data_IF_314614147586
#
_entry.id   IF_314614147586
#
_cell.length_a   1.000
_cell.length_b   1.000
_cell.length_c   1.000
_cell.angle_alpha   90.00
_cell.angle_beta   90.00
_cell.angle_gamma   90.00
#
_symmetry.space_group_name_H-M   'P 1'
#
loop_
_entity.id
_entity.type
_entity.pdbx_description
1 polymer ?
#
# COMPACT_ATOMS: atom_id res chain seq x y z
N UNK A 1 9.33 3.90 -38.44
CA UNK A 1 8.31 3.54 -37.20
C UNK A 1 9.40 3.67 -36.42
N UNK A 2 8.89 4.11 -35.19
CA UNK A 2 9.93 4.26 -34.08
C UNK A 2 9.73 3.06 -32.97
N UNK A 3 10.94 2.49 -32.58
CA UNK A 3 11.01 1.20 -32.04
C UNK A 3 10.72 1.61 -30.52
N UNK A 4 9.75 2.77 -30.14
CA UNK A 4 9.18 3.19 -28.89
C UNK A 4 7.77 2.95 -29.00
N UNK A 5 7.61 2.33 -29.93
CA UNK A 5 5.33 2.13 -30.25
C UNK A 5 5.38 0.91 -30.49
N UNK A 6 4.20 0.62 -30.08
CA UNK A 6 3.78 -0.95 -29.93
C UNK A 6 2.53 -0.88 -30.81
N UNK A 7 2.33 -1.91 -31.64
CA UNK A 7 1.00 -2.22 -32.33
C UNK A 7 -0.05 -2.84 -31.52
N UNK A 8 -1.14 -2.25 -31.67
CA UNK A 8 -2.16 -2.49 -30.92
C UNK A 8 -3.32 -2.64 -32.04
N UNK A 9 -3.88 -3.52 -32.33
CA UNK A 9 -4.77 -3.51 -33.54
C UNK A 9 -3.76 -2.43 -34.72
N UNK A 10 -4.22 -1.98 -35.83
CA UNK A 10 -3.28 -0.94 -36.35
C UNK A 10 -3.21 0.20 -36.02
N UNK A 11 -3.17 0.17 -34.63
CA UNK A 11 -2.79 1.40 -34.45
C UNK A 11 -1.52 1.28 -33.55
N UNK A 12 -0.16 2.21 -34.03
CA UNK A 12 1.34 2.61 -32.96
C UNK A 12 0.87 3.30 -32.15
N UNK A 13 1.31 2.88 -30.36
CA UNK A 13 1.38 3.77 -29.72
C UNK A 13 2.35 4.12 -28.91
N UNK A 14 2.81 5.05 -28.90
CA UNK A 14 3.95 5.05 -28.06
C UNK A 14 3.85 4.76 -26.66
N UNK A 15 5.56 3.48 -26.45
CA UNK A 15 5.60 3.25 -25.48
C UNK A 15 5.49 3.73 -24.35
N UNK A 16 5.41 4.46 -23.97
CA UNK A 16 5.55 5.52 -23.09
C UNK A 16 4.28 5.67 -22.34
N UNK A 17 2.68 5.86 -23.75
CA UNK A 17 1.59 5.68 -23.19
C UNK A 17 0.89 4.84 -22.83
N UNK A 18 1.95 3.83 -23.45
CA UNK A 18 0.88 2.29 -22.80
C UNK A 18 1.45 1.77 -21.17
N UNK A 19 2.98 2.31 -21.03
CA UNK A 19 3.25 2.32 -19.98
C UNK A 19 2.82 3.03 -19.04
N UNK A 20 1.47 2.94 -18.15
CA UNK A 20 1.46 4.03 -17.06
C UNK A 20 2.45 4.48 -16.45
N UNK A 21 2.05 5.90 -16.22
CA UNK A 21 3.34 7.11 -15.27
C UNK A 21 3.96 5.75 -14.15
N UNK A 22 5.06 6.70 -14.56
CA UNK A 22 6.58 6.05 -13.86
C UNK A 22 6.30 7.05 -12.51
N UNK A 23 6.23 6.75 -11.10
CA UNK A 23 6.85 7.43 -9.94
C UNK A 23 7.79 7.27 -9.49
N UNK A 24 8.26 8.33 -9.05
CA UNK A 24 9.83 8.31 -8.53
C UNK A 24 9.93 7.09 -7.64
N UNK A 25 10.96 6.15 -7.16
CA UNK A 25 11.14 5.57 -6.53
C UNK A 25 12.15 5.93 -5.44
N UNK A 26 12.45 5.37 -4.23
CA UNK A 26 13.30 5.81 -3.31
C UNK A 26 13.32 7.23 -2.87
N UNK A 27 12.38 7.80 -3.34
CA UNK A 27 12.02 9.08 -2.96
C UNK A 27 11.00 9.64 -2.21
N UNK A 28 10.88 10.63 -1.22
CA UNK A 28 9.45 10.77 -0.41
C UNK A 28 8.43 11.65 -0.59
N UNK A 29 7.63 10.84 -0.99
CA UNK A 29 6.11 11.11 -1.82
C UNK A 29 5.12 11.41 -0.45
N UNK A 30 4.01 12.22 -0.60
CA UNK A 30 3.16 12.58 -0.09
C UNK A 30 2.01 11.55 -0.57
N UNK A 31 1.52 11.03 0.40
CA UNK A 31 0.18 9.90 0.57
C UNK A 31 -1.16 10.27 1.19
N UNK A 32 -2.38 10.48 0.49
CA UNK A 32 -2.94 10.61 1.29
C UNK A 32 -4.20 9.17 1.38
N UNK A 33 -4.76 9.03 2.61
CA UNK A 33 -5.17 8.08 2.93
C UNK A 33 -7.11 7.95 2.29
N UNK A 34 -7.50 7.44 1.13
CA UNK A 34 -8.46 8.14 0.38
C UNK A 34 -9.57 6.91 1.12
N UNK A 35 -9.27 5.46 1.59
CA UNK A 35 -10.31 4.29 2.33
C UNK A 35 -9.26 3.29 3.03
N UNK A 36 -10.00 2.59 3.77
CA UNK A 36 -9.10 1.74 4.65
C UNK A 36 -10.11 0.85 5.15
N UNK A 37 -10.08 -0.06 4.79
CA UNK A 37 -10.82 -1.35 4.67
C UNK A 37 -10.18 -2.36 5.46
N UNK A 38 -11.19 -3.01 6.89
CA UNK A 38 -10.46 -3.83 7.39
C UNK A 38 -11.35 -4.96 6.01
N UNK A 39 -10.34 -6.07 6.13
CA UNK A 39 -10.63 -7.72 5.51
C UNK A 39 -10.12 -8.72 6.01
N UNK A 40 -10.53 -9.94 5.58
CA UNK A 40 -9.53 -11.58 6.72
C UNK A 40 -9.05 -12.21 5.59
N UNK A 41 -7.88 -12.69 5.95
CA UNK A 41 -7.46 -13.50 5.36
C UNK A 41 -7.36 -15.07 5.95
N UNK A 42 -7.02 -16.55 5.56
CA UNK A 42 -6.73 -17.28 6.22
C UNK A 42 -5.13 -17.66 6.84
N UNK A 43 -5.09 -17.53 8.31
CA UNK A 43 -4.03 -18.06 8.62
C UNK A 43 -3.43 -19.09 8.04
N UNK A 44 -2.09 -19.47 7.64
CA UNK A 44 -1.16 -20.57 7.00
C UNK A 44 -0.10 -20.51 8.52
N UNK A 45 0.11 -21.54 8.70
CA UNK A 45 1.42 -22.36 9.41
C UNK A 45 2.39 -23.56 8.87
N UNK A 46 3.27 -22.85 8.26
CA UNK A 46 3.97 -24.19 7.37
C UNK A 46 3.63 -24.26 6.04
N UNK A 47 2.82 -23.52 5.42
CA UNK A 47 2.00 -24.13 3.85
C UNK A 47 0.04 -23.93 4.51
N UNK A 48 0.37 -24.54 5.35
CA UNK A 48 -1.00 -25.43 5.99
C UNK A 48 -2.14 -24.54 6.63
N UNK A 49 -3.45 -24.75 6.57
CA UNK A 49 -4.05 -23.67 7.10
C UNK A 49 -4.70 -23.86 8.18
N UNK A 50 -4.42 -22.96 9.13
CA UNK A 50 -5.02 -23.65 10.39
C UNK A 50 -6.43 -23.82 10.81
N UNK A 51 -7.58 -23.39 9.78
CA UNK A 51 -8.54 -22.85 10.19
C UNK A 51 -9.23 -21.61 10.61
N UNK A 52 -8.34 -20.41 11.14
CA UNK A 52 -8.42 -19.23 11.96
C UNK A 52 -8.06 -18.29 10.89
N UNK A 53 -9.16 -17.43 10.64
CA UNK A 53 -9.13 -15.96 10.17
C UNK A 53 -8.14 -14.77 10.97
N UNK A 54 -7.45 -13.90 10.21
CA UNK A 54 -6.97 -12.92 10.70
C UNK A 54 -7.26 -11.88 9.50
N UNK A 55 -7.54 -10.60 10.53
CA UNK A 55 -7.10 -9.44 9.19
C UNK A 55 -6.47 -8.84 8.35
N UNK A 56 -6.79 -8.16 7.73
CA UNK A 56 -5.83 -7.33 7.13
C UNK A 56 -6.51 -5.91 6.91
N UNK A 57 -5.29 -5.10 7.06
CA UNK A 57 -6.25 -3.60 6.31
C UNK A 57 -5.49 -3.13 4.99
N UNK A 58 -6.70 -2.92 4.17
CA UNK A 58 -6.07 -2.72 2.87
C UNK A 58 -6.43 -0.97 2.89
N UNK A 59 -5.16 0.09 2.32
CA UNK A 59 -5.38 1.16 2.02
C UNK A 59 -5.51 1.66 0.93
N UNK A 60 -6.38 2.10 0.23
CA UNK A 60 -5.94 2.88 -0.78
C UNK A 60 -5.65 4.74 -0.64
N UNK A 61 -4.37 4.85 -1.37
CA UNK A 61 -3.71 6.04 -1.54
C UNK A 61 -3.71 6.47 -2.55
N UNK A 62 -4.01 8.25 -2.28
CA UNK A 62 -3.75 8.89 -3.56
C UNK A 62 -2.32 9.51 -3.51
N UNK A 63 -2.14 9.92 -4.34
CA UNK A 63 -1.25 10.87 -4.68
C UNK A 63 -1.12 12.28 -4.71
N UNK A 64 -1.62 13.21 -3.95
CA UNK A 64 -1.73 14.90 -4.11
C UNK A 64 -0.57 15.13 -5.01
N UNK A 65 0.92 14.81 -5.32
CA UNK A 65 1.72 15.56 -6.45
C UNK A 65 1.42 14.86 -7.49
N UNK A 66 0.34 13.59 -7.95
CA UNK A 66 0.51 12.49 -8.87
C UNK A 66 -0.97 12.52 -9.35
N UNK A 67 -1.90 13.15 -9.79
CA UNK A 67 -3.20 12.95 -9.68
C UNK A 67 -3.38 11.75 -10.43
N UNK A 68 -4.40 11.05 -9.96
CA UNK A 68 -5.07 9.56 -11.31
C UNK A 68 -4.28 8.70 -10.75
N UNK A 69 -3.19 8.60 -10.30
CA UNK A 69 -2.16 7.30 -9.26
C UNK A 69 -2.82 7.04 -8.01
N UNK A 70 -3.21 5.91 -8.30
CA UNK A 70 -3.43 5.00 -6.52
C UNK A 70 -2.52 3.96 -5.71
N UNK A 71 -1.95 4.27 -4.93
CA UNK A 71 -1.04 3.07 -4.35
C UNK A 71 -2.10 2.23 -3.47
N UNK A 72 -1.97 0.69 -3.23
CA UNK A 72 -2.64 -0.04 -2.60
C UNK A 72 -1.35 -0.64 -1.13
N UNK A 73 -1.90 -0.21 -0.02
CA UNK A 73 -0.51 -0.68 0.90
C UNK A 73 -1.78 -1.38 1.86
N UNK A 74 -0.90 -2.57 2.17
CA UNK A 74 -1.84 -3.81 3.36
C UNK A 74 -1.01 -3.74 4.19
N UNK A 75 -1.61 -4.03 5.46
CA UNK A 75 -1.07 -4.55 6.80
C UNK A 75 -1.98 -5.68 7.15
N UNK A 76 -1.05 -6.98 6.98
CA UNK A 76 -1.58 -8.25 7.68
C UNK A 76 -1.23 -8.72 9.09
N UNK A 77 -2.59 -8.24 9.70
CA UNK A 77 -2.35 -8.77 11.38
C UNK A 77 -1.94 -10.42 11.88
N UNK A 78 -1.12 -10.80 12.50
CA UNK A 78 -0.71 -11.92 12.87
C UNK A 78 -1.81 -12.12 13.99
N UNK A 79 -1.68 -13.71 14.56
CA UNK A 79 -2.11 -13.47 16.32
C UNK A 79 -0.91 -12.98 17.21
N UNK A 80 -0.08 -12.74 16.82
CA UNK A 80 0.95 -12.25 17.85
C UNK A 80 0.80 -10.86 18.20
N UNK A 81 0.47 -10.57 16.81
CA UNK A 81 0.16 -8.80 16.67
C UNK A 81 -1.84 -8.43 17.44
N UNK A 82 -2.48 -9.38 17.74
CA UNK A 82 -3.69 -9.46 17.77
C UNK A 82 -3.82 -9.82 19.64
N UNK A 83 -2.18 -10.51 20.14
CA UNK A 83 -2.64 -10.41 21.21
C UNK A 83 -1.87 -9.36 22.25
N UNK A 84 -0.71 -8.62 21.45
CA UNK A 84 -0.37 -7.64 21.86
C UNK A 84 0.95 -7.95 22.82
N UNK A 85 1.58 -9.00 22.46
CA UNK A 85 2.31 -9.50 23.28
C UNK A 85 4.27 -8.96 22.55
N UNK A 86 3.42 -9.08 20.93
CA UNK A 86 4.96 -8.60 19.73
C UNK A 86 4.27 -8.41 18.86
N UNK A 87 3.65 -6.70 18.95
CA UNK A 87 3.20 -5.91 17.89
C UNK A 87 4.03 -6.35 16.78
N UNK A 88 3.52 -6.47 15.56
CA UNK A 88 4.33 -6.80 14.25
C UNK A 88 5.12 -4.93 14.32
N UNK A 89 5.78 -4.85 14.19
CA UNK A 89 6.49 -3.45 14.36
C UNK A 89 6.10 -2.55 13.25
N UNK A 90 5.39 -2.71 11.60
CA UNK A 90 5.29 -2.08 11.00
C UNK A 90 3.91 -1.48 10.90
N UNK A 91 3.01 -2.19 11.52
CA UNK A 91 1.66 -1.92 11.85
C UNK A 91 1.85 -0.71 13.12
N UNK A 92 2.41 -1.46 14.34
CA UNK A 92 2.61 0.15 15.15
C UNK A 92 3.39 0.82 14.81
N UNK A 93 4.58 0.64 13.91
CA UNK A 93 5.32 2.08 13.40
C UNK A 93 4.20 2.64 12.95
N UNK A 94 3.68 2.33 11.82
CA UNK A 94 3.07 3.25 10.75
C UNK A 94 1.78 4.16 11.60
N UNK A 95 1.20 3.26 12.79
CA UNK A 95 0.36 3.92 13.78
C UNK A 95 1.26 5.28 14.53
N UNK A 96 2.14 4.48 14.71
CA UNK A 96 2.78 5.88 15.89
C UNK A 96 3.13 7.01 14.96
N UNK A 97 3.75 7.04 13.35
CA UNK A 97 3.78 7.93 12.46
C UNK A 97 3.16 8.67 12.26
N UNK A 98 2.44 8.08 12.05
CA UNK A 98 0.54 9.06 12.15
C UNK A 98 0.22 10.09 13.42
N UNK A 99 0.45 9.59 14.47
CA UNK A 99 -0.13 9.92 15.92
C UNK A 99 -1.22 9.27 16.05
N UNK A 100 -1.32 8.49 15.77
CA UNK A 100 -2.29 7.46 15.91
C UNK A 100 -2.21 6.23 17.12
N UNK A 101 -3.14 6.41 18.24
CA UNK A 101 -3.18 5.35 18.97
C UNK A 101 -2.93 3.96 18.70
N UNK A 102 -2.31 2.98 19.15
CA UNK A 102 -2.25 1.97 18.96
C UNK A 102 -3.67 0.76 18.83
N UNK A 103 -3.87 0.67 17.59
CA UNK A 103 -5.17 -0.53 17.90
C UNK A 103 -5.20 -1.59 17.01
N UNK A 104 -5.50 -2.66 17.25
CA UNK A 104 -5.84 -3.52 16.08
C UNK A 104 -7.36 -3.50 15.62
N UNK A 105 -8.14 -2.92 15.81
CA UNK A 105 -9.61 -3.08 15.24
C UNK A 105 -10.04 -1.54 14.45
N UNK A 106 -9.30 -0.76 14.26
CA UNK A 106 -9.59 0.75 13.44
C UNK A 106 -10.58 0.25 12.78
N UNK A 107 -11.67 1.03 12.87
CA UNK A 107 -13.23 1.37 12.01
C UNK A 107 -12.88 1.50 10.63
N UNK A 108 -13.75 1.33 9.51
CA UNK A 108 -13.59 1.59 8.22
C UNK A 108 -13.50 2.66 8.07
N UNK A 109 -12.29 3.61 7.10
CA UNK A 109 -12.66 5.07 6.80
C UNK A 109 -11.93 5.26 8.21
N UNK A 110 -11.51 4.91 9.36
CA UNK A 110 -11.23 5.78 10.64
C UNK A 110 -10.23 6.77 9.89
N UNK A 111 -8.75 6.37 9.11
CA UNK A 111 -7.86 7.51 8.97
C UNK A 111 -8.12 7.95 7.42
N UNK A 112 -8.97 8.00 7.17
CA UNK A 112 -9.73 8.65 5.62
C UNK A 112 -8.93 9.93 6.16
N UNK A 113 -8.14 10.64 4.63
CA UNK A 113 -8.07 11.78 4.54
C UNK A 113 -6.67 12.51 5.45
N UNK A 114 -5.94 11.02 5.91
CA UNK A 114 -4.71 11.23 6.64
C UNK A 114 -3.51 11.15 5.61
N UNK A 115 -2.78 12.25 5.80
CA UNK A 115 -1.85 12.29 4.93
C UNK A 115 -0.28 11.79 5.46
N UNK A 116 0.12 11.30 4.92
CA UNK A 116 1.93 10.79 5.56
C UNK A 116 2.54 10.68 3.99
N UNK A 117 3.98 10.51 4.44
CA UNK A 117 5.25 10.77 3.72
C UNK A 117 5.54 9.44 3.54
N UNK A 118 6.16 8.80 1.92
CA UNK A 118 6.57 7.44 2.30
C UNK A 118 7.20 7.34 1.21
N UNK A 119 8.12 6.16 1.09
CA UNK A 119 9.22 6.05 0.19
C UNK A 119 8.48 4.67 -0.52
N UNK A 120 8.83 4.49 -1.97
CA UNK A 120 7.97 3.41 -2.96
C UNK A 120 9.04 2.76 -3.27
N UNK A 121 8.66 1.87 -4.07
CA UNK A 121 9.54 0.60 -5.18
C UNK A 121 8.58 0.08 -5.83
N UNK A 122 9.19 -0.37 -6.95
CA UNK A 122 8.57 -0.93 -7.79
C UNK A 122 8.67 -2.81 -7.06
N UNK A 123 7.20 -3.05 -7.38
CA UNK A 123 7.12 -4.71 -7.56
C UNK A 123 6.79 -4.85 -8.53
N UNK A 124 8.13 -5.69 -9.20
CA UNK A 124 8.43 -6.19 -10.73
C UNK A 124 7.46 -7.53 -10.69
N UNK A 125 7.18 -8.55 -9.81
CA UNK A 125 6.74 -9.43 -9.81
C UNK A 125 5.23 -9.04 -9.96
N UNK A 126 4.45 -8.46 -9.52
CA UNK A 126 3.23 -7.80 -9.81
C UNK A 126 2.59 -6.78 -10.50
N UNK A 127 3.59 -5.96 -10.86
CA UNK A 127 3.75 -5.32 -11.75
C UNK A 127 2.75 -3.48 -11.12
N UNK A 128 3.28 -3.50 -9.82
CA UNK A 128 2.66 -2.55 -8.96
C UNK A 128 3.77 -1.84 -8.23
N UNK A 129 3.62 -0.44 -7.88
CA UNK A 129 3.99 -0.13 -6.62
C UNK A 129 3.66 -0.10 -5.28
N UNK A 130 4.73 -0.43 -4.50
CA UNK A 130 4.23 -0.71 -2.69
C UNK A 130 4.94 -0.04 -2.38
N UNK A 131 5.12 0.84 -0.45
CA UNK A 131 5.22 1.44 -0.26
C UNK A 131 6.43 0.11 0.85
N UNK A 132 7.53 0.95 0.68
CA UNK A 132 9.10 0.17 1.09
C UNK A 132 9.44 1.14 1.93
N UNK A 133 9.64 2.12 2.53
CA UNK A 133 9.33 2.71 4.00
C UNK A 133 8.74 3.78 3.88
N UNK A 134 7.84 4.14 4.96
CA UNK A 134 6.98 5.35 5.76
C UNK A 134 8.01 6.21 6.53
N UNK A 135 7.69 7.44 6.23
CA UNK A 135 9.01 8.14 6.72
C UNK A 135 8.36 9.55 7.68
N UNK A 136 7.54 9.65 8.03
CA UNK A 136 6.44 10.72 8.54
C UNK A 136 5.05 10.73 8.32
N UNK A 137 4.27 11.49 9.53
CA UNK A 137 3.44 12.18 8.77
C UNK A 137 3.42 13.53 8.35
N UNK A 138 2.76 13.61 6.91
CA UNK A 138 2.41 15.10 6.84
C UNK A 138 1.64 15.95 7.23
N UNK A 139 2.48 17.44 7.41
CA UNK A 139 1.56 18.29 7.78
C UNK A 139 0.58 19.09 6.79
#
# INVERSE_FOLDING_TARGET
>A
MDEQNVMIGDFEIPLDAVVTSTLPTGKDITFEIKKSERKEYDEKVDGQPTGRKLPYYNFQLSLPDFPGETVFHKYFLTAKNLSNRHADRSWKVFLDTLHLPYTTTPADNAMANIRFVAQIREDKERGEYVISKVIGAAS
#
